data_IF_723018764230
#
_entry.id   IF_723018764230
#
_cell.length_a   1.000
_cell.length_b   1.000
_cell.length_c   1.000
_cell.angle_alpha   90.00
_cell.angle_beta   90.00
_cell.angle_gamma   90.00
#
_symmetry.space_group_name_H-M   'P 1'
#
loop_
_entity.id
_entity.type
_entity.pdbx_description
1 polymer ?
#
# COMPACT_ATOMS: atom_id res chain seq x y z
N UNK A 1 -22.35 -6.59 10.75
CA UNK A 1 -20.47 -6.13 10.40
C UNK A 1 -20.91 -5.85 8.49
N UNK A 2 -21.68 -6.94 8.10
CA UNK A 2 -21.72 -6.89 6.76
C UNK A 2 -22.75 -6.03 6.10
N UNK A 3 -23.73 -5.63 6.61
CA UNK A 3 -24.82 -4.68 6.58
C UNK A 3 -24.31 -3.21 6.08
N UNK A 4 -23.45 -3.16 7.25
CA UNK A 4 -22.86 -1.58 7.34
C UNK A 4 -21.41 -1.31 6.30
N UNK A 5 -20.92 -2.54 5.83
CA UNK A 5 -20.31 -2.54 4.71
C UNK A 5 -20.82 -2.38 3.54
N UNK A 6 -21.69 -2.89 3.43
CA UNK A 6 -22.97 -2.80 2.04
C UNK A 6 -23.28 -1.31 2.24
N UNK A 7 -24.30 -0.76 3.25
CA UNK A 7 -24.55 0.98 2.97
C UNK A 7 -23.12 1.82 3.15
N UNK A 8 -22.62 1.66 3.63
CA UNK A 8 -21.27 2.54 2.81
C UNK A 8 -20.46 2.16 2.00
N UNK A 9 -20.87 1.35 1.23
CA UNK A 9 -20.26 1.20 -0.50
C UNK A 9 -21.26 1.67 -1.47
N UNK A 10 -22.46 1.58 -0.96
CA UNK A 10 -23.49 2.64 -1.60
C UNK A 10 -23.78 4.00 -1.58
N UNK A 11 -23.44 4.31 -0.50
CA UNK A 11 -23.46 5.99 -0.25
C UNK A 11 -22.10 6.43 -0.59
N UNK A 12 -21.47 5.90 -1.32
CA UNK A 12 -20.22 6.43 -2.25
C UNK A 12 -20.61 7.38 -3.65
N UNK A 13 -21.92 7.29 -3.56
CA UNK A 13 -22.21 8.30 -4.68
C UNK A 13 -22.12 10.20 -4.60
N UNK A 14 -20.37 10.07 -4.31
CA UNK A 14 -19.87 11.64 -4.22
C UNK A 14 -19.03 11.68 -5.60
N UNK A 15 -20.19 13.11 -6.71
CA UNK A 15 -20.24 13.80 -7.18
C UNK A 15 -18.74 14.29 -8.41
N UNK A 16 -17.79 13.53 -8.35
CA UNK A 16 -16.67 13.05 -9.10
C UNK A 16 -16.61 11.86 -9.99
N UNK A 17 -17.58 10.87 -10.03
CA UNK A 17 -17.39 9.85 -10.90
C UNK A 17 -18.01 9.73 -12.26
N UNK A 18 -17.51 9.31 -13.39
CA UNK A 18 -18.06 9.20 -14.35
C UNK A 18 -19.49 8.61 -14.56
N UNK A 19 -20.39 9.21 -15.79
CA UNK A 19 -21.47 9.28 -15.90
C UNK A 19 -22.10 7.39 -16.69
N UNK A 20 -21.14 7.23 -16.07
CA UNK A 20 -21.08 5.12 -16.76
C UNK A 20 -20.58 4.29 -15.55
N UNK A 21 -21.04 4.84 -13.80
CA UNK A 21 -21.36 3.92 -13.32
C UNK A 21 -20.57 2.82 -12.54
N UNK A 22 -19.12 2.29 -13.20
CA UNK A 22 -18.06 1.70 -12.78
C UNK A 22 -17.30 2.53 -11.77
N UNK A 23 -17.13 2.28 -10.49
CA UNK A 23 -16.60 2.40 -9.98
C UNK A 23 -15.38 1.34 -9.63
N UNK A 24 -14.10 1.79 -10.25
CA UNK A 24 -13.05 0.79 -10.72
C UNK A 24 -11.12 1.50 -10.63
N UNK A 25 -10.68 1.08 -9.50
CA UNK A 25 -9.39 1.52 -9.18
C UNK A 25 -8.41 1.00 -10.35
N UNK A 26 -8.33 1.32 -11.34
CA UNK A 26 -7.17 0.47 -12.22
C UNK A 26 -5.76 0.56 -11.90
N UNK A 27 -5.65 0.22 -10.60
CA UNK A 27 -4.15 0.21 -10.01
C UNK A 27 -4.39 -0.59 -8.74
N UNK A 28 -5.54 -0.98 -8.59
CA UNK A 28 -5.51 -1.69 -7.17
C UNK A 28 -5.04 -3.11 -6.48
N UNK A 29 -4.73 -3.90 -8.13
CA UNK A 29 -4.62 -4.87 -7.95
C UNK A 29 -2.57 -4.85 -8.08
N UNK A 30 -1.99 -4.19 -9.03
CA UNK A 30 -0.73 -3.95 -8.82
C UNK A 30 0.03 -3.81 -7.38
N UNK A 31 -1.20 -2.69 -6.66
CA UNK A 31 -0.72 -2.22 -5.32
C UNK A 31 -0.71 -3.30 -4.52
N UNK A 32 -1.38 -4.09 -4.48
CA UNK A 32 -2.08 -5.14 -3.23
C UNK A 32 -0.62 -6.11 -3.64
N UNK A 33 -0.44 -6.39 -4.72
CA UNK A 33 0.63 -7.73 -5.10
C UNK A 33 1.83 -6.87 -4.66
N UNK A 34 2.39 -5.85 -3.92
CA UNK A 34 3.57 -5.37 -3.29
C UNK A 34 3.58 -6.00 -2.15
N UNK A 35 2.78 -5.99 -1.46
CA UNK A 35 2.34 -6.48 -0.16
C UNK A 35 2.47 -8.07 -0.23
N UNK A 36 2.70 -9.22 -1.50
CA UNK A 36 2.97 -9.88 -1.53
C UNK A 36 4.36 -10.41 -1.16
N UNK A 37 5.41 -9.84 -1.26
CA UNK A 37 6.63 -9.77 -1.16
C UNK A 37 6.99 -9.72 0.77
N UNK A 38 6.65 -8.68 1.01
CA UNK A 38 6.61 -9.30 2.93
C UNK A 38 5.68 -10.20 3.18
N UNK A 39 4.66 -10.59 2.28
CA UNK A 39 3.80 -11.79 2.94
C UNK A 39 4.61 -13.07 2.62
N UNK A 40 5.47 -13.26 1.95
CA UNK A 40 6.36 -14.12 1.55
C UNK A 40 7.46 -14.55 2.35
N UNK A 41 8.43 -13.32 3.21
CA UNK A 41 9.09 -13.21 3.57
C UNK A 41 8.20 -13.68 5.41
N UNK A 42 7.61 -13.38 5.42
CA UNK A 42 6.50 -14.28 6.80
C UNK A 42 6.50 -15.04 7.00
N UNK A 43 5.85 -15.46 6.01
CA UNK A 43 5.62 -16.94 6.01
C UNK A 43 6.95 -17.85 6.04
N UNK A 44 7.71 -17.58 5.78
CA UNK A 44 9.28 -17.92 5.34
C UNK A 44 9.97 -17.98 6.99
N UNK A 45 9.56 -17.40 7.54
CA UNK A 45 10.15 -16.35 8.55
C UNK A 45 9.44 -16.81 9.74
N UNK A 46 8.36 -17.10 9.60
CA UNK A 46 6.98 -17.40 10.47
C UNK A 46 7.22 -18.10 11.92
N UNK A 47 8.27 -18.91 11.95
CA UNK A 47 8.49 -19.99 13.04
C UNK A 47 9.42 -19.15 14.27
N UNK A 48 10.35 -18.07 13.03
CA UNK A 48 11.71 -17.09 14.35
C UNK A 48 10.45 -16.41 14.86
N UNK A 49 9.65 -15.53 14.11
CA UNK A 49 9.10 -14.22 14.38
C UNK A 49 8.12 -14.80 15.37
N UNK A 50 7.14 -15.82 15.71
CA UNK A 50 6.61 -16.48 16.62
C UNK A 50 7.38 -16.34 17.81
N UNK A 51 8.53 -16.65 17.70
CA UNK A 51 9.28 -17.41 19.01
C UNK A 51 9.40 -15.48 20.01
N UNK A 52 9.71 -14.33 18.67
CA UNK A 52 10.15 -13.42 19.02
C UNK A 52 8.87 -12.41 20.05
N UNK A 53 7.74 -12.54 19.35
CA UNK A 53 6.29 -11.79 19.41
C UNK A 53 5.23 -12.77 20.54
N UNK A 54 6.01 -14.04 20.59
CA UNK A 54 4.94 -14.73 21.90
C UNK A 54 3.74 -15.33 21.48
N UNK A 55 2.50 -14.46 21.96
CA UNK A 55 1.51 -13.85 22.19
C UNK A 55 0.41 -13.46 20.90
N UNK A 56 1.60 -11.95 20.76
CA UNK A 56 0.90 -11.08 19.71
C UNK A 56 1.23 -11.62 18.25
N UNK A 57 2.29 -13.20 17.79
CA UNK A 57 1.89 -13.31 16.84
C UNK A 57 0.45 -13.66 15.69
N UNK A 58 -0.38 -13.50 16.32
CA UNK A 58 -1.72 -13.94 15.69
C UNK A 58 -2.31 -12.81 14.99
N UNK A 59 -1.25 -11.26 15.67
CA UNK A 59 -2.31 -10.25 14.53
C UNK A 59 -1.82 -10.33 13.48
N UNK A 60 -0.46 -10.99 13.28
CA UNK A 60 0.50 -11.25 12.06
C UNK A 60 -0.03 -11.64 10.98
N UNK A 61 -0.34 -12.97 11.57
CA UNK A 61 -1.11 -13.81 11.17
C UNK A 61 -2.60 -13.65 10.71
N UNK A 62 -3.60 -12.93 11.15
CA UNK A 62 -4.64 -12.18 10.70
C UNK A 62 -4.54 -11.03 9.65
N UNK A 63 -3.15 -9.91 9.61
CA UNK A 63 -3.19 -9.05 8.60
C UNK A 63 -2.72 -9.62 7.54
N UNK A 64 -1.37 -10.95 7.45
CA UNK A 64 -1.35 -11.54 6.52
C UNK A 64 -2.94 -12.42 5.51
N UNK A 65 -3.63 -12.61 6.16
CA UNK A 65 -5.00 -13.34 5.74
C UNK A 65 -5.59 -12.16 5.18
N UNK A 66 -5.70 -11.23 5.96
CA UNK A 66 -6.35 -10.17 5.40
C UNK A 66 -5.71 -9.19 4.33
N UNK A 67 -4.18 -9.21 3.88
CA UNK A 67 -3.83 -8.76 2.73
C UNK A 67 -4.04 -10.04 1.67
N UNK A 68 -4.20 -11.21 1.82
CA UNK A 68 -4.94 -12.08 0.66
C UNK A 68 -6.50 -11.91 0.76
N UNK A 69 -7.36 -11.64 1.43
CA UNK A 69 -8.88 -10.99 1.75
C UNK A 69 -8.86 -9.77 0.59
N UNK A 70 -8.09 -9.00 0.72
CA UNK A 70 -8.11 -7.48 0.17
C UNK A 70 -7.45 -8.06 -1.77
N UNK A 71 -7.00 -8.90 -1.55
CA UNK A 71 -6.31 -9.06 -2.98
C UNK A 71 -7.78 -9.97 -3.68
N UNK A 72 -8.53 -10.63 -2.85
CA UNK A 72 -10.19 -11.26 -3.21
C UNK A 72 -11.16 -10.21 -3.96
N UNK A 73 -10.88 -9.43 -3.13
CA UNK A 73 -11.87 -8.55 -2.98
C UNK A 73 -11.58 -7.40 -3.67
N UNK A 74 -10.53 -6.83 -4.62
CA UNK A 74 -9.72 -5.94 -5.29
C UNK A 74 -11.06 -6.62 -6.74
N UNK A 75 -11.41 -7.73 -7.04
CA UNK A 75 -11.88 -8.18 -8.08
C UNK A 75 -13.41 -7.50 -8.23
N UNK A 76 -14.67 -7.53 -7.33
CA UNK A 76 -15.61 -7.20 -7.29
C UNK A 76 -15.06 -5.69 -6.73
N UNK A 77 -14.70 -5.03 -5.60
CA UNK A 77 -14.58 -3.66 -5.23
C UNK A 77 -13.29 -3.23 -4.81
N UNK A 78 -12.90 -3.00 -6.31
CA UNK A 78 -11.80 -2.65 -6.48
C UNK A 78 -11.13 -0.98 -5.71
N UNK A 79 -12.20 -0.14 -5.69
CA UNK A 79 -11.39 1.43 -5.22
C UNK A 79 -12.00 0.70 -3.44
N UNK A 80 -12.52 -0.02 -3.03
CA UNK A 80 -12.67 -0.03 -2.00
C UNK A 80 -11.16 -0.95 -1.41
N UNK A 81 -10.76 -2.32 -1.85
CA UNK A 81 -9.56 -3.12 -1.74
C UNK A 81 -8.99 -1.89 -1.81
N UNK A 82 -8.50 -0.84 -2.42
CA UNK A 82 -6.59 0.09 -2.76
C UNK A 82 -7.24 1.20 -1.57
N UNK A 83 -8.25 1.27 -0.92
CA UNK A 83 -8.04 2.39 0.12
C UNK A 83 -7.66 1.83 1.63
N UNK A 84 -8.11 0.32 1.34
CA UNK A 84 -7.89 -0.21 2.67
C UNK A 84 -6.38 -1.05 2.74
N UNK A 85 -6.42 -1.11 1.56
CA UNK A 85 -4.51 -1.65 1.15
C UNK A 85 -3.49 -1.22 1.67
N UNK A 86 -4.02 0.42 1.85
CA UNK A 86 -2.99 1.42 2.41
C UNK A 86 -2.87 1.22 3.83
N UNK A 87 -3.45 0.57 4.97
CA UNK A 87 -3.42 0.55 6.25
C UNK A 87 -2.43 -1.08 6.45
N UNK A 88 -2.55 -1.93 5.24
CA UNK A 88 -1.93 -2.71 5.69
C UNK A 88 -0.37 -2.58 5.09
N UNK A 89 0.21 -1.57 4.78
CA UNK A 89 1.70 -1.37 4.70
C UNK A 89 2.77 -1.27 6.06
N UNK A 90 1.50 -0.88 7.56
CA UNK A 90 2.08 -1.50 8.55
C UNK A 90 2.40 -2.55 8.79
N UNK A 91 2.21 -3.75 8.24
CA UNK A 91 2.70 -5.33 8.23
C UNK A 91 4.12 -5.20 7.44
N UNK A 92 4.18 -4.25 6.00
CA UNK A 92 5.29 -4.68 5.70
C UNK A 92 6.61 -4.05 6.37
N UNK A 93 6.42 -3.06 7.07
CA UNK A 93 7.69 -2.18 7.49
C UNK A 93 7.68 -2.90 8.77
N UNK A 94 6.76 -3.76 9.47
CA UNK A 94 7.69 -4.88 10.15
C UNK A 94 7.89 -6.11 10.04
N UNK A 95 7.39 -6.50 9.27
CA UNK A 95 8.26 -7.31 7.94
C UNK A 95 9.61 -7.38 7.75
N UNK A 96 9.99 -6.10 7.01
CA UNK A 96 11.07 -5.65 6.42
C UNK A 96 12.07 -5.06 7.64
N UNK A 97 11.65 -4.95 8.98
CA UNK A 97 12.43 -4.30 9.80
C UNK A 97 12.57 -5.70 10.65
N UNK A 98 11.86 -6.36 10.63
CA UNK A 98 12.44 -7.49 10.80
C UNK A 98 13.68 -8.85 10.58
N UNK A 99 13.42 -8.56 8.90
CA UNK A 99 14.22 -9.06 8.20
C UNK A 99 15.44 -8.35 8.30
N UNK A 100 15.74 -6.69 8.13
CA UNK A 100 17.00 -6.11 8.49
C UNK A 100 17.44 -6.52 9.49
N UNK A 101 16.79 -7.03 10.84
CA UNK A 101 17.83 -6.96 12.02
C UNK A 101 18.07 -8.64 11.96
N UNK A 102 17.86 -9.62 11.10
CA UNK A 102 18.48 -10.57 10.89
C UNK A 102 19.98 -10.99 10.35
N UNK A 103 19.71 -10.22 9.20
CA UNK A 103 20.94 -9.87 7.96
C UNK A 103 22.18 -9.52 8.74
N UNK A 104 22.96 -9.71 8.21
CA UNK A 104 24.45 -9.19 8.30
C UNK A 104 24.58 -8.17 7.76
N UNK A 105 25.86 -7.13 8.41
CA UNK A 105 26.13 -6.18 7.82
C UNK A 105 25.95 -5.54 6.20
N UNK A 106 26.43 -6.37 5.23
CA UNK A 106 26.52 -5.95 4.16
C UNK A 106 25.29 -5.98 3.19
N UNK A 107 24.64 -7.09 3.77
CA UNK A 107 22.94 -7.36 3.22
C UNK A 107 22.29 -6.39 3.73
N UNK A 108 22.28 -6.02 4.54
CA UNK A 108 21.68 -4.86 5.44
C UNK A 108 21.75 -3.70 4.73
N UNK A 109 22.57 -3.03 4.08
CA UNK A 109 23.43 -1.95 2.92
C UNK A 109 22.46 -2.84 1.76
N UNK A 110 22.25 -3.67 1.27
CA UNK A 110 22.07 -3.92 -0.34
C UNK A 110 20.27 -4.11 -0.19
N UNK A 111 19.72 -4.33 1.14
CA UNK A 111 18.39 -4.44 1.52
C UNK A 111 17.63 -3.06 1.42
N UNK A 112 18.52 -2.28 2.27
CA UNK A 112 18.47 -0.74 2.32
C UNK A 112 18.09 -0.42 1.24
N UNK A 113 18.88 -0.54 0.13
CA UNK A 113 19.52 0.16 -1.19
C UNK A 113 18.04 -0.44 -2.03
N UNK A 114 17.73 -1.78 -2.20
CA UNK A 114 16.73 -2.01 -2.54
C UNK A 114 15.79 -1.74 -2.69
N UNK A 115 14.87 -1.50 -1.31
CA UNK A 115 13.71 -1.12 -0.69
C UNK A 115 13.56 0.80 -1.36
N UNK A 116 14.46 0.90 -1.07
CA UNK A 116 14.83 2.74 -1.63
C UNK A 116 14.28 2.65 -3.17
N UNK A 117 15.17 1.58 -3.86
CA UNK A 117 15.20 1.77 -5.29
C UNK A 117 14.00 1.48 -5.94
N UNK A 118 13.45 0.03 -5.13
CA UNK A 118 11.78 -0.07 -5.34
C UNK A 118 10.74 0.96 -5.31
N UNK A 119 10.70 1.34 -4.22
CA UNK A 119 9.66 2.39 -4.20
C UNK A 119 9.71 3.85 -4.69
N UNK A 120 11.06 4.06 -5.32
CA UNK A 120 11.59 5.36 -5.71
C UNK A 120 10.49 5.04 -7.39
N UNK A 121 11.14 4.18 -8.17
CA UNK A 121 10.69 3.03 -9.35
C UNK A 121 9.25 3.30 -9.86
N UNK A 122 8.53 2.47 -8.14
CA UNK A 122 6.92 2.58 -7.96
C UNK A 122 6.77 4.21 -8.07
N UNK A 123 6.87 4.80 -7.63
CA UNK A 123 6.81 6.34 -7.34
C UNK A 123 6.84 6.89 -8.41
N UNK A 124 8.33 6.81 -9.74
CA UNK A 124 8.32 6.90 -10.79
C UNK A 124 7.41 6.93 -12.02
N UNK A 125 7.02 5.26 -11.69
CA UNK A 125 6.37 4.66 -12.91
C UNK A 125 4.75 5.36 -12.67
N UNK A 126 4.09 5.72 -11.33
CA UNK A 126 3.00 6.33 -10.77
C UNK A 126 3.04 8.01 -11.49
N UNK A 127 3.88 8.79 -10.92
CA UNK A 127 4.01 9.92 -11.34
C UNK A 127 4.07 10.04 -13.06
N UNK A 128 4.95 9.11 -13.92
CA UNK A 128 4.60 9.63 -15.05
C UNK A 128 3.58 9.38 -16.29
N UNK A 129 3.05 7.49 -15.30
CA UNK A 129 2.55 6.70 -16.34
C UNK A 129 1.26 6.39 -15.95
N UNK A 130 0.72 7.03 -14.69
CA UNK A 130 -0.59 6.76 -13.92
C UNK A 130 -1.50 7.47 -14.66
N UNK A 131 -2.99 6.93 -14.41
CA UNK A 131 -4.12 7.27 -15.48
C UNK A 131 -4.05 9.40 -15.69
N UNK A 132 -4.04 9.61 -14.15
CA UNK A 132 -4.14 10.93 -13.88
C UNK A 132 -2.67 11.71 -13.93
N UNK A 133 -1.80 10.71 -14.67
CA UNK A 133 -0.43 11.81 -14.45
C UNK A 133 -0.54 13.33 -15.34
N UNK A 134 -1.42 13.19 -16.18
CA UNK A 134 -1.58 14.33 -17.25
C UNK A 134 -2.12 15.76 -16.59
N UNK A 135 -2.71 14.94 -15.53
CA UNK A 135 -3.36 16.28 -14.54
C UNK A 135 -3.17 16.10 -12.86
N UNK A 136 -1.61 15.93 -12.69
CA UNK A 136 -0.72 16.58 -12.05
C UNK A 136 -0.11 17.62 -11.86
N UNK A 137 0.00 18.27 -11.19
CA UNK A 137 0.26 19.60 -10.99
C UNK A 137 1.38 19.85 -10.15
N UNK A 138 2.48 20.35 -10.48
CA UNK A 138 3.78 20.32 -9.12
C UNK A 138 3.06 21.34 -7.71
N UNK A 139 3.19 20.70 -6.84
CA UNK A 139 2.83 21.37 -5.27
C UNK A 139 2.74 23.15 -5.62
N UNK A 140 1.94 23.29 -5.59
CA UNK A 140 2.25 25.07 -5.46
C UNK A 140 1.69 25.54 -3.79
N UNK A 141 3.28 25.63 -3.38
CA UNK A 141 3.33 26.51 -2.03
C UNK A 141 2.82 27.50 -2.23
N UNK A 142 1.83 28.03 -1.28
CA UNK A 142 1.60 29.49 -1.30
C UNK A 142 2.28 30.39 -1.21
N UNK A 143 3.62 30.24 0.10
CA UNK A 143 4.32 31.05 0.72
C UNK A 143 5.90 30.50 -0.29
N UNK A 144 6.07 29.52 -1.37
CA UNK A 144 6.84 29.88 -2.28
C UNK A 144 6.57 30.87 -3.62
N UNK A 145 5.36 30.58 -4.10
CA UNK A 145 4.60 31.52 -4.97
C UNK A 145 4.74 33.02 -4.47
N UNK A 146 4.10 32.90 -3.20
CA UNK A 146 4.31 34.29 -2.62
C UNK A 146 5.62 35.38 -2.84
N UNK A 147 6.85 34.34 -2.70
CA UNK A 147 8.26 34.63 -2.52
C UNK A 147 8.49 34.96 -4.21
N UNK A 148 8.36 34.36 -5.32
CA UNK A 148 8.36 34.28 -6.27
C UNK A 148 7.95 35.54 -6.95
N UNK A 149 6.90 35.36 -6.42
CA UNK A 149 6.20 37.26 -7.27
C UNK A 149 6.45 38.38 -6.70
N UNK A 150 7.15 37.93 -5.27
CA UNK A 150 7.64 39.56 -4.88
C UNK A 150 9.14 39.90 -5.47
N UNK A 151 9.85 38.92 -6.04
CA UNK A 151 11.20 39.20 -6.73
C UNK A 151 10.48 40.01 -8.01
#
# INVERSE_FOLDING_TARGET
>A
MSVLVYFSSVSGENVYTNQSGEISSAGAIFRIIVHFLPLFFYVFYRVKIKKIFKDNYRLFDYLALLIIFTLMLAIPFSTLADRFNLYLIMFDIFILSYLYSELKAFNRNFMVVSVVFFNTLMLVIWLNFGAWSAAWLPYQNYLINYLMESI
#
